data_IF_671025903071
#
_entry.id   IF_671025903071
#
_cell.length_a   1.000
_cell.length_b   1.000
_cell.length_c   1.000
_cell.angle_alpha   90.00
_cell.angle_beta   90.00
_cell.angle_gamma   90.00
#
_symmetry.space_group_name_H-M   'P 1'
#
loop_
_entity.id
_entity.type
_entity.pdbx_description
1 polymer ?
#
# COMPACT_ATOMS: atom_id res chain seq x y z
N UNK A 1 7.55 1.66 28.92
CA UNK A 1 7.40 3.21 29.66
C UNK A 1 8.10 3.91 27.76
N UNK A 2 8.47 3.88 26.82
CA UNK A 2 9.14 4.48 26.04
C UNK A 2 7.65 4.21 24.64
N UNK A 3 7.14 2.89 24.65
CA UNK A 3 6.12 2.92 23.51
C UNK A 3 4.81 2.80 24.29
N UNK A 4 4.32 3.33 25.63
CA UNK A 4 3.11 4.06 25.92
C UNK A 4 3.36 5.70 25.60
N UNK A 5 4.75 5.90 25.81
CA UNK A 5 4.49 7.66 26.25
C UNK A 5 4.85 8.17 23.92
N UNK A 6 5.20 6.86 23.28
CA UNK A 6 5.16 7.37 21.80
C UNK A 6 3.75 6.77 21.53
N UNK A 7 2.79 6.20 22.11
CA UNK A 7 1.53 6.37 21.84
C UNK A 7 0.76 7.42 22.50
N UNK A 8 0.84 7.56 23.37
CA UNK A 8 0.05 8.66 24.20
C UNK A 8 0.52 10.15 23.19
N UNK A 9 1.71 10.54 23.13
CA UNK A 9 2.16 11.35 22.48
C UNK A 9 1.63 11.43 20.71
N UNK A 10 1.16 10.74 20.04
CA UNK A 10 0.57 10.32 18.53
C UNK A 10 -0.82 10.45 18.79
N UNK A 11 -1.78 10.63 19.40
CA UNK A 11 -3.25 10.13 20.27
C UNK A 11 -3.77 11.89 20.47
N UNK A 12 -2.30 12.18 20.93
CA UNK A 12 -2.25 13.60 21.56
C UNK A 12 -2.28 14.58 20.26
N UNK A 13 -1.35 14.52 19.86
CA UNK A 13 -1.16 15.17 18.68
C UNK A 13 -2.26 15.22 17.18
N UNK A 14 -3.11 13.66 16.82
CA UNK A 14 -4.00 13.14 16.11
C UNK A 14 -5.37 14.40 17.20
N UNK A 15 -5.55 14.43 18.22
CA UNK A 15 -6.41 15.56 19.01
C UNK A 15 -6.38 16.40 18.36
N UNK A 16 -5.46 17.06 18.60
CA UNK A 16 -4.75 18.73 18.77
C UNK A 16 -5.26 18.98 17.12
N UNK A 17 -4.90 18.17 16.01
CA UNK A 17 -5.08 18.23 15.06
C UNK A 17 -6.54 17.88 14.42
N UNK A 18 -7.02 17.37 14.89
CA UNK A 18 -8.82 17.77 15.09
C UNK A 18 -9.11 18.63 14.56
N UNK A 19 -8.80 19.03 16.62
CA UNK A 19 -9.72 20.63 17.53
C UNK A 19 -9.06 21.53 16.60
N UNK A 20 -7.77 21.13 15.48
CA UNK A 20 -7.69 22.98 14.84
C UNK A 20 -8.03 22.76 13.05
N UNK A 21 -9.03 21.82 13.01
CA UNK A 21 -9.04 21.49 11.94
C UNK A 21 -8.17 21.25 10.65
N UNK A 22 -7.09 20.90 11.34
CA UNK A 22 -5.67 20.22 10.10
C UNK A 22 -5.87 18.59 10.60
N UNK A 23 -6.12 18.16 8.76
CA UNK A 23 -6.10 16.81 8.09
C UNK A 23 -4.47 16.72 8.63
N UNK A 24 -3.58 16.73 8.82
CA UNK A 24 -2.11 16.48 8.93
C UNK A 24 -1.99 14.60 9.89
N UNK A 25 -1.97 13.80 8.90
CA UNK A 25 -1.68 12.77 9.41
C UNK A 25 -0.14 12.12 9.42
N UNK A 26 0.64 12.82 9.08
CA UNK A 26 2.38 12.16 9.15
C UNK A 26 2.99 12.88 10.84
N UNK A 27 2.72 14.12 10.96
CA UNK A 27 3.48 14.76 11.84
C UNK A 27 3.14 13.91 13.27
N UNK A 28 1.81 13.25 13.64
CA UNK A 28 1.78 12.31 14.71
C UNK A 28 2.71 10.80 14.51
N UNK A 29 2.66 10.64 13.48
CA UNK A 29 3.07 9.25 13.47
C UNK A 29 4.98 9.38 13.05
N UNK A 30 5.28 10.42 12.88
CA UNK A 30 6.61 10.84 12.86
C UNK A 30 7.32 10.89 14.17
N UNK A 31 6.66 11.52 14.60
CA UNK A 31 6.90 11.89 16.42
C UNK A 31 6.99 10.50 17.19
N UNK A 32 5.78 9.52 17.24
CA UNK A 32 5.65 8.37 17.67
C UNK A 32 7.16 7.45 17.63
N UNK A 33 7.35 7.35 16.01
CA UNK A 33 8.71 7.01 15.76
C UNK A 33 9.86 7.55 16.16
N UNK A 34 10.17 8.71 16.42
CA UNK A 34 11.24 9.27 17.29
C UNK A 34 11.55 9.03 18.69
N UNK A 35 10.04 8.89 19.16
CA UNK A 35 10.42 8.47 20.46
C UNK A 35 10.82 7.27 20.88
N UNK A 36 9.65 6.26 19.86
CA UNK A 36 9.88 4.64 19.89
C UNK A 36 10.31 4.05 18.87
N UNK A 37 11.17 4.02 17.76
CA UNK A 37 11.18 3.40 16.98
C UNK A 37 10.86 2.06 16.08
N UNK A 38 10.84 1.30 16.85
CA UNK A 38 10.27 -0.27 16.78
C UNK A 38 8.35 0.50 17.14
N UNK A 39 7.85 1.05 17.09
CA UNK A 39 6.09 1.32 16.92
C UNK A 39 5.63 0.47 16.16
N UNK A 40 6.26 0.81 15.06
CA UNK A 40 5.24 -0.10 13.83
C UNK A 40 5.36 -1.33 14.33
N UNK A 41 6.73 -1.73 14.46
CA UNK A 41 6.62 -3.20 14.32
C UNK A 41 6.36 -3.54 15.44
N UNK A 42 6.36 -3.28 16.43
CA UNK A 42 5.59 -3.58 17.77
C UNK A 42 4.22 -3.73 17.60
N UNK A 43 3.29 -3.02 16.74
CA UNK A 43 2.11 -2.98 16.72
C UNK A 43 1.34 -3.75 15.71
N UNK A 44 2.68 -3.74 14.42
CA UNK A 44 2.02 -4.75 13.43
C UNK A 44 1.45 -6.01 13.72
N UNK A 45 3.06 -6.58 14.50
CA UNK A 45 3.05 -7.82 14.95
C UNK A 45 2.01 -7.98 15.73
N UNK A 46 0.97 -7.38 16.69
CA UNK A 46 -0.26 -7.99 16.73
C UNK A 46 -1.52 -7.85 16.19
N UNK A 47 -1.22 -7.58 14.97
CA UNK A 47 -2.48 -8.22 13.95
C UNK A 47 -2.36 -9.60 13.87
N UNK A 48 -3.55 -10.31 14.00
CA UNK A 48 -3.86 -11.80 14.27
C UNK A 48 -3.65 -12.38 13.19
N UNK A 49 -4.36 -11.70 12.00
CA UNK A 49 -4.67 -12.53 10.57
C UNK A 49 -3.68 -12.29 10.35
N UNK A 50 -4.24 -11.29 8.84
CA UNK A 50 -3.50 -10.59 7.84
C UNK A 50 -3.54 -9.51 7.65
N UNK A 51 -2.29 -9.07 6.80
CA UNK A 51 -1.76 -7.79 6.93
C UNK A 51 -2.23 -7.09 5.28
N UNK A 52 -2.95 -6.74 4.56
CA UNK A 52 -3.05 -6.30 3.53
C UNK A 52 -2.31 -5.05 2.79
N UNK A 53 -1.49 -5.44 1.95
CA UNK A 53 -1.25 -3.68 1.33
C UNK A 53 -1.63 -3.03 -0.37
N UNK A 54 -2.53 -2.03 0.01
CA UNK A 54 -3.01 -1.56 -1.39
C UNK A 54 -1.92 -0.88 -2.36
N UNK A 55 -0.70 -0.67 -3.52
CA UNK A 55 -0.21 -0.12 -4.03
C UNK A 55 -0.63 -0.01 -5.53
N UNK A 56 -0.09 1.26 -6.20
CA UNK A 56 0.22 1.10 -7.55
C UNK A 56 -0.47 3.16 -7.75
N UNK A 57 -0.10 3.32 -8.94
CA UNK A 57 -0.34 4.98 -9.44
C UNK A 57 -2.33 5.25 -9.20
N UNK A 58 -3.00 4.75 -9.37
CA UNK A 58 -4.36 4.63 -9.56
C UNK A 58 -5.60 3.91 -8.79
N UNK A 59 -6.53 4.78 -8.09
CA UNK A 59 -7.51 3.54 -7.45
C UNK A 59 -7.05 2.75 -6.14
N UNK A 60 -5.77 3.24 -5.66
CA UNK A 60 -5.40 2.89 -4.02
C UNK A 60 -6.69 2.80 -3.82
N UNK A 61 -6.69 4.35 -2.78
CA UNK A 61 -7.69 4.71 -1.79
C UNK A 61 -9.31 4.11 -1.61
N UNK A 62 -9.47 3.74 -3.28
CA UNK A 62 -10.77 2.96 -3.20
C UNK A 62 -10.62 1.48 -3.10
N UNK A 63 -9.83 1.18 -3.31
CA UNK A 63 -9.53 -0.40 -3.57
C UNK A 63 -9.45 -0.92 -1.96
N UNK A 64 -8.47 -0.15 -1.03
CA UNK A 64 -8.51 0.18 0.17
C UNK A 64 -9.11 0.04 1.14
N UNK A 65 -10.40 0.90 0.58
CA UNK A 65 -11.15 1.18 1.36
C UNK A 65 -12.24 0.33 1.67
N UNK A 66 -12.65 -0.27 0.03
CA UNK A 66 -13.11 -1.50 -0.24
C UNK A 66 -12.84 -2.61 0.27
N UNK A 67 -11.92 -2.72 0.67
CA UNK A 67 -11.52 -4.35 1.34
C UNK A 67 -11.35 -3.81 2.94
N UNK A 68 -11.24 -2.95 3.38
CA UNK A 68 -11.59 -2.31 4.56
C UNK A 68 -12.83 -2.84 4.87
N UNK A 69 -14.24 -2.33 4.26
CA UNK A 69 -15.49 -2.23 4.38
C UNK A 69 -15.53 -4.13 4.48
N UNK A 70 -15.37 -4.47 3.59
CA UNK A 70 -15.39 -5.73 3.07
C UNK A 70 -15.35 -7.05 4.49
N UNK A 71 -14.04 -6.48 5.21
CA UNK A 71 -13.62 -7.00 6.17
C UNK A 71 -14.15 -6.69 7.14
N UNK A 72 -15.18 -5.45 7.40
CA UNK A 72 -15.49 -5.07 8.26
C UNK A 72 -17.21 -5.74 8.61
N UNK A 73 -17.55 -6.13 7.05
CA UNK A 73 -18.75 -6.36 7.03
C UNK A 73 -18.77 -8.11 7.60
N UNK A 74 -17.21 -8.76 7.29
CA UNK A 74 -17.23 -10.18 7.77
C UNK A 74 -17.30 -10.06 9.43
N UNK A 75 -17.45 -8.99 10.41
CA UNK A 75 -16.98 -9.22 11.71
C UNK A 75 -15.86 -8.59 11.99
N UNK A 76 -14.71 -8.40 11.08
CA UNK A 76 -12.96 -8.28 11.50
C UNK A 76 -13.03 -6.76 12.54
N UNK A 77 -12.08 -6.86 12.84
CA UNK A 77 -11.39 -5.16 13.53
C UNK A 77 -9.84 -4.93 12.48
N UNK A 78 -10.34 -4.03 11.77
CA UNK A 78 -9.57 -3.76 10.71
C UNK A 78 -8.43 -2.65 10.92
N UNK A 79 -7.30 -2.21 11.16
CA UNK A 79 -6.58 -1.26 10.86
C UNK A 79 -6.20 -0.92 9.25
N UNK A 80 -6.60 0.65 9.30
CA UNK A 80 -7.29 1.28 7.98
C UNK A 80 -6.46 3.14 8.30
N UNK A 81 -5.19 2.84 7.35
CA UNK A 81 -4.88 4.71 7.09
C UNK A 81 -5.88 5.13 6.37
N UNK A 82 -5.98 6.43 6.88
CA UNK A 82 -6.77 7.42 6.41
C UNK A 82 -6.33 7.77 4.78
N UNK A 83 -7.25 8.32 3.96
CA UNK A 83 -7.45 8.91 2.82
C UNK A 83 -6.01 10.02 2.83
N UNK A 84 -5.48 9.46 1.54
CA UNK A 84 -3.56 10.66 1.67
C UNK A 84 -3.08 10.07 2.67
N UNK A 85 -2.80 9.32 3.74
CA UNK A 85 -1.79 9.00 4.84
C UNK A 85 -0.92 7.54 4.18
N UNK A 86 -1.06 7.83 3.09
CA UNK A 86 0.06 6.58 2.44
C UNK A 86 1.42 6.40 2.61
N UNK A 87 2.26 7.21 2.91
CA UNK A 87 3.45 6.94 3.45
C UNK A 87 3.92 6.48 4.76
N UNK A 88 4.88 6.33 5.17
CA UNK A 88 5.57 5.94 6.29
C UNK A 88 4.83 6.39 7.89
N UNK A 89 5.17 7.30 7.92
CA UNK A 89 4.46 8.05 9.16
C UNK A 89 2.92 7.93 9.04
N UNK A 90 2.04 7.95 8.08
CA UNK A 90 0.23 8.05 8.34
C UNK A 90 0.07 6.91 8.51
N UNK A 91 1.31 5.35 8.18
CA UNK A 91 0.70 4.30 8.09
C UNK A 91 0.83 4.27 10.19
N UNK A 92 1.99 4.69 10.07
CA UNK A 92 2.40 4.41 12.10
C UNK A 92 0.91 5.39 12.63
N UNK A 93 0.52 6.57 11.99
CA UNK A 93 -0.38 7.11 12.36
C UNK A 93 -1.43 6.41 12.78
N UNK A 94 -1.61 5.65 11.83
CA UNK A 94 -3.21 4.57 11.66
C UNK A 94 -3.26 3.75 12.71
N UNK A 95 -1.82 2.93 13.05
CA UNK A 95 -1.11 1.77 13.71
C UNK A 95 -1.30 2.15 15.31
N UNK A 96 -1.09 3.32 15.59
CA UNK A 96 -0.85 3.99 16.82
C UNK A 96 -2.57 4.26 17.48
N UNK A 97 -3.26 4.87 16.60
CA UNK A 97 -4.37 5.48 16.41
C UNK A 97 -5.71 4.40 17.36
N UNK A 98 -5.37 3.22 16.45
CA UNK A 98 -6.10 2.05 16.63
C UNK A 98 -5.49 1.32 18.02
N UNK A 99 -4.07 1.27 18.26
CA UNK A 99 -3.74 0.74 19.73
C UNK A 99 -4.32 1.54 20.95
N UNK A 100 -4.68 1.05 22.40
CA UNK A 100 -4.50 1.58 23.45
C UNK A 100 -3.27 2.10 23.81
N UNK A 101 -3.52 2.67 25.02
CA UNK A 101 -2.45 3.99 25.12
C UNK A 101 -1.45 2.62 26.13
N UNK A 102 -2.04 1.61 26.42
CA UNK A 102 -1.04 0.33 26.98
C UNK A 102 0.05 -0.48 25.86
N UNK A 103 -0.32 0.30 24.80
CA UNK A 103 0.24 -0.42 23.39
C UNK A 103 0.19 -1.92 22.83
N UNK A 104 -1.25 -2.20 23.67
CA UNK A 104 -2.07 -3.36 22.85
C UNK A 104 -3.25 -3.07 21.70
N UNK A 105 -2.64 -3.51 20.95
CA UNK A 105 -3.63 -3.84 19.16
C UNK A 105 -4.64 -4.69 19.30
N UNK A 106 -6.05 -4.26 19.04
CA UNK A 106 -6.97 -5.10 19.08
C UNK A 106 -7.48 -5.70 17.42
N UNK A 107 -6.70 -5.57 16.59
CA UNK A 107 -7.24 -5.95 15.05
C UNK A 107 -7.28 -7.56 15.04
N UNK A 108 -8.11 -7.78 13.90
CA UNK A 108 -7.67 -9.19 12.97
C UNK A 108 -6.78 -8.88 11.91
N UNK A 109 -7.36 -7.92 11.57
CA UNK A 109 -6.33 -7.76 9.81
C UNK A 109 -6.10 -5.82 9.70
N UNK A 110 -5.00 -5.64 8.94
CA UNK A 110 -4.67 -4.24 8.49
C UNK A 110 -4.68 -4.36 7.02
N UNK A 111 -5.66 -3.45 7.15
CA UNK A 111 -5.75 -2.81 5.29
C UNK A 111 -4.70 -1.46 5.00
N UNK A 112 -3.68 -1.44 4.39
CA UNK A 112 -3.14 -0.29 4.27
C UNK A 112 -2.36 0.08 2.76
N UNK A 113 -3.08 1.20 2.68
CA UNK A 113 -3.03 2.19 1.38
C UNK A 113 -1.37 2.17 1.60
N UNK A 114 -0.22 2.07 0.51
CA UNK A 114 0.65 2.58 0.49
C UNK A 114 1.51 3.13 -0.69
N UNK A 115 2.29 4.57 -0.78
CA UNK A 115 2.72 4.53 -1.67
C UNK A 115 3.99 4.02 -2.17
N UNK A 116 3.91 3.89 -3.68
CA UNK A 116 5.10 2.95 -4.12
C UNK A 116 6.56 3.38 -3.39
N UNK A 117 6.66 4.56 -3.03
CA UNK A 117 8.41 5.22 -2.66
C UNK A 117 8.28 4.83 -1.44
N UNK A 118 7.05 4.29 -0.53
CA UNK A 118 7.33 4.20 0.70
C UNK A 118 6.92 3.11 1.38
N UNK A 119 7.04 1.88 0.41
CA UNK A 119 6.86 0.14 0.83
C UNK A 119 8.35 0.03 0.91
N UNK A 120 9.38 0.45 0.36
CA UNK A 120 10.78 -0.04 0.84
C UNK A 120 10.90 0.38 2.66
N UNK A 121 10.66 1.80 2.71
CA UNK A 121 10.81 2.53 4.26
C UNK A 121 9.90 1.42 5.48
N UNK A 122 9.07 0.89 4.98
CA UNK A 122 7.65 0.48 5.83
C UNK A 122 7.81 -1.17 5.70
N UNK A 123 8.20 -2.26 4.47
CA UNK A 123 8.52 -3.26 4.95
C UNK A 123 9.40 -3.53 5.80
N UNK A 124 10.48 -3.11 6.12
CA UNK A 124 11.35 -3.22 6.92
C UNK A 124 10.55 -3.33 8.76
N UNK A 125 9.57 -2.73 8.87
CA UNK A 125 8.78 -2.82 10.25
C UNK A 125 7.81 -3.61 10.08
N UNK A 126 7.30 -4.17 9.08
CA UNK A 126 6.09 -5.21 8.79
C UNK A 126 6.67 -5.57 7.46
N UNK A 127 5.79 -7.41 7.37
CA UNK A 127 6.02 -8.09 6.20
C UNK A 127 4.20 -8.40 5.76
N UNK A 128 3.51 -7.69 4.72
CA UNK A 128 2.60 -7.70 4.10
C UNK A 128 2.35 -9.56 3.91
N UNK A 129 0.67 -9.82 4.31
CA UNK A 129 0.42 -11.11 3.82
C UNK A 129 -0.03 -11.26 2.50
N UNK A 130 -0.43 -9.72 1.94
CA UNK A 130 -0.68 -9.78 0.47
C UNK A 130 -0.70 -8.39 0.08
N UNK A 131 -0.67 -7.89 -0.88
CA UNK A 131 0.07 -7.07 -2.10
C UNK A 131 -1.10 -6.58 -2.89
N UNK A 132 -1.90 -5.98 -3.15
CA UNK A 132 -2.99 -5.65 -4.39
C UNK A 132 -1.72 -4.48 -5.39
N UNK A 133 -2.12 -4.98 -6.65
CA UNK A 133 -0.98 -3.71 -7.32
C UNK A 133 -2.31 -3.44 -8.24
N UNK A 134 -2.75 -2.28 -8.13
CA UNK A 134 -3.65 -2.02 -8.58
C UNK A 134 -3.45 -1.73 -10.60
N UNK A 135 -2.09 -0.76 -10.67
CA UNK A 135 -1.90 -0.09 -11.66
C UNK A 135 -0.63 0.46 -11.65
N UNK A 136 0.66 0.31 -12.39
CA UNK A 136 1.83 1.54 -12.14
C UNK A 136 1.81 2.01 -13.72
N UNK A 137 1.31 3.04 -13.65
CA UNK A 137 1.39 4.19 -14.94
C UNK A 137 2.57 4.99 -14.71
N UNK A 138 2.84 5.71 -16.00
CA UNK A 138 3.69 7.23 -15.84
C UNK A 138 2.76 8.24 -15.23
N UNK A 139 3.09 9.16 -14.60
CA UNK A 139 2.31 10.13 -14.00
C UNK A 139 2.37 11.28 -15.28
N UNK A 140 1.42 12.16 -16.19
CA UNK A 140 2.17 12.94 -16.86
C UNK A 140 2.86 14.01 -16.57
N UNK A 141 3.37 14.28 -15.83
CA UNK A 141 4.52 15.17 -15.14
C UNK A 141 6.21 14.38 -15.39
N UNK A 142 6.15 13.31 -15.74
CA UNK A 142 7.04 12.64 -15.09
C UNK A 142 7.94 12.86 -16.21
N UNK A 143 9.43 12.63 -15.81
CA UNK A 143 10.61 12.74 -16.29
C UNK A 143 10.79 11.15 -16.94
N UNK A 144 11.73 11.39 -17.78
CA UNK A 144 12.80 10.00 -18.07
C UNK A 144 12.91 9.24 -16.92
N UNK A 145 13.11 8.02 -16.63
CA UNK A 145 13.28 7.14 -15.87
C UNK A 145 12.49 6.91 -14.41
N UNK A 146 11.27 7.41 -13.88
CA UNK A 146 10.78 7.47 -13.12
C UNK A 146 9.87 6.29 -12.87
N UNK A 147 9.71 5.54 -13.90
CA UNK A 147 9.14 3.92 -13.57
C UNK A 147 10.27 3.28 -13.13
N UNK A 148 11.16 3.14 -14.20
CA UNK A 148 12.26 2.38 -13.89
C UNK A 148 12.57 2.38 -12.13
N UNK A 149 12.49 3.48 -11.95
CA UNK A 149 13.11 3.60 -10.28
C UNK A 149 11.78 3.17 -9.52
N UNK A 150 10.97 3.46 -9.76
CA UNK A 150 9.68 2.74 -9.12
C UNK A 150 9.38 1.60 -9.15
N UNK A 151 10.12 0.54 -10.15
CA UNK A 151 9.93 -0.53 -10.01
C UNK A 151 10.68 -1.29 -9.52
N UNK A 152 11.86 -0.42 -9.06
CA UNK A 152 13.34 -0.86 -8.38
C UNK A 152 13.20 -0.71 -7.20
N UNK A 153 12.54 0.14 -6.80
CA UNK A 153 11.78 0.45 -5.48
C UNK A 153 11.04 -0.19 -4.85
N UNK A 154 10.16 -1.39 -5.86
CA UNK A 154 8.84 -1.82 -5.57
C UNK A 154 9.81 -3.45 -5.71
N UNK A 155 10.65 -3.54 -5.99
CA UNK A 155 11.02 -4.90 -5.96
C UNK A 155 12.55 -5.00 -4.94
N UNK A 156 12.92 -3.76 -4.72
CA UNK A 156 13.67 -3.78 -3.40
C UNK A 156 12.73 -4.17 -1.90
N UNK A 157 11.51 -3.36 -2.12
CA UNK A 157 10.31 -3.90 -0.95
C UNK A 157 10.20 -5.41 -0.65
N UNK A 158 9.72 -5.81 -2.00
CA UNK A 158 9.30 -6.84 -1.74
C UNK A 158 10.58 -7.87 -1.81
N UNK A 159 11.82 -7.81 -2.06
CA UNK A 159 12.70 -8.91 -1.68
C UNK A 159 13.22 -8.58 -0.19
N UNK A 160 12.52 -7.61 0.43
CA UNK A 160 12.36 -7.87 1.77
C UNK A 160 11.18 -8.85 2.45
N UNK A 161 10.12 -8.76 1.80
CA UNK A 161 9.05 -9.63 2.27
C UNK A 161 8.49 -10.86 1.17
N UNK A 162 9.38 -12.07 0.53
CA UNK A 162 9.28 -13.00 -0.57
C UNK A 162 8.43 -13.82 -0.18
N UNK A 163 7.73 -14.06 0.55
CA UNK A 163 6.36 -14.55 1.27
C UNK A 163 5.57 -13.55 0.85
N UNK A 164 4.98 -12.77 0.74
CA UNK A 164 4.39 -11.76 -0.11
C UNK A 164 3.11 -11.83 -1.02
N UNK A 165 2.10 -12.41 -1.00
CA UNK A 165 1.29 -13.39 -2.17
C UNK A 165 0.90 -11.53 -2.62
N UNK A 166 1.35 -11.31 -4.11
CA UNK A 166 0.85 -10.51 -5.26
C UNK A 166 -0.54 -10.54 -5.69
N UNK A 167 -1.44 -9.42 -5.57
CA UNK A 167 -2.98 -10.11 -6.18
C UNK A 167 -2.40 -8.74 -7.60
N UNK A 168 -2.26 -9.22 -8.87
CA UNK A 168 -2.13 -8.07 -9.71
C UNK A 168 -3.13 -8.28 -10.63
N UNK A 169 -3.21 -7.05 -11.12
CA UNK A 169 -3.66 -6.34 -12.27
C UNK A 169 -3.39 -6.94 -13.75
N UNK A 170 -3.75 -8.01 -13.85
CA UNK A 170 -3.36 -8.59 -15.07
C UNK A 170 -3.71 -7.92 -16.50
N UNK A 171 -4.27 -6.73 -16.60
CA UNK A 171 -4.10 -5.59 -17.70
C UNK A 171 -3.73 -4.79 -17.70
N UNK A 172 -2.36 -4.73 -16.68
CA UNK A 172 -1.29 -3.63 -16.30
C UNK A 172 -0.30 -4.38 -16.92
N UNK A 173 0.90 -4.40 -17.49
CA UNK A 173 1.86 -5.28 -18.49
C UNK A 173 3.13 -4.56 -17.28
N UNK A 174 2.93 -3.47 -16.53
CA UNK A 174 4.43 -3.03 -15.71
C UNK A 174 3.78 -3.79 -14.53
N UNK A 175 2.62 -3.94 -13.85
CA UNK A 175 2.81 -4.08 -12.29
C UNK A 175 2.32 -6.13 -13.03
N UNK A 176 2.02 -6.97 -14.20
CA UNK A 176 2.68 -8.50 -14.55
C UNK A 176 3.97 -8.09 -14.32
N UNK A 177 4.58 -7.59 -15.27
CA UNK A 177 6.12 -7.13 -15.16
C UNK A 177 6.85 -7.53 -13.72
N UNK A 178 6.39 -6.79 -12.76
CA UNK A 178 6.82 -6.81 -11.35
C UNK A 178 6.62 -7.83 -10.85
N UNK A 179 5.58 -8.34 -10.66
CA UNK A 179 5.60 -9.89 -10.21
C UNK A 179 6.32 -10.53 -10.89
N UNK A 180 6.28 -10.69 -11.80
CA UNK A 180 7.76 -12.28 -12.75
C UNK A 180 8.86 -11.35 -12.10
N UNK A 181 9.30 -10.70 -12.29
CA UNK A 181 10.90 -10.39 -11.60
C UNK A 181 10.73 -10.38 -9.96
N UNK A 182 9.79 -9.88 -9.21
CA UNK A 182 10.18 -10.08 -7.80
C UNK A 182 10.12 -11.59 -6.95
N UNK A 183 9.79 -12.28 -7.85
CA UNK A 183 9.98 -13.69 -7.58
C UNK A 183 8.42 -13.94 -6.53
N UNK A 184 7.97 -12.87 -5.78
CA UNK A 184 7.33 -13.14 -5.12
C UNK A 184 5.81 -14.19 -5.40
N UNK A 185 5.28 -15.03 -4.51
CA UNK A 185 4.15 -15.80 -5.48
C UNK A 185 2.81 -14.47 -5.75
N UNK A 186 2.23 -15.15 -7.16
CA UNK A 186 0.95 -14.13 -7.47
C UNK A 186 -0.24 -14.89 -8.63
N UNK A 187 -1.30 -13.72 -8.11
CA UNK A 187 -2.15 -14.14 -8.63
C UNK A 187 -2.57 -13.31 -9.62
N UNK A 188 -3.39 -13.13 -10.90
CA UNK A 188 -3.85 -11.94 -11.66
C UNK A 188 -5.54 -12.27 -11.36
N UNK A 189 -5.47 -10.64 -11.50
CA UNK A 189 -7.07 -10.20 -12.02
C UNK A 189 -7.13 -9.12 -13.46
N UNK A 190 -8.54 -9.52 -14.04
CA UNK A 190 -8.34 -8.70 -15.16
C UNK A 190 -9.86 -8.79 -16.15
N UNK A 191 -9.69 -8.00 -16.90
CA UNK A 191 -10.96 -8.85 -17.62
C UNK A 191 -10.29 -9.62 -18.71
N UNK A 192 -11.85 -11.01 -18.95
CA UNK A 192 -11.42 -11.79 -19.65
C UNK A 192 -11.30 -11.52 -21.40
N UNK A 193 -12.32 -10.58 -21.76
CA UNK A 193 -13.04 -9.82 -22.80
C UNK A 193 -12.68 -8.71 -23.40
N UNK A 194 -12.27 -8.09 -24.47
CA UNK A 194 -11.99 -7.12 -25.07
C UNK A 194 -13.44 -6.44 -24.87
N UNK A 195 -13.58 -6.05 -23.64
CA UNK A 195 -14.86 -4.83 -24.05
C UNK A 195 -14.96 -4.24 -24.58
N UNK A 196 -13.60 -3.35 -25.14
CA UNK A 196 -13.73 -1.95 -26.25
C UNK A 196 -13.05 -1.95 -27.46
N UNK A 197 -13.96 -1.39 -28.75
CA UNK A 197 -13.07 -2.29 -29.82
C UNK A 197 -11.97 -1.54 -30.51
N UNK A 198 -11.37 -2.62 -30.73
CA UNK A 198 -9.21 -1.65 -31.01
C UNK A 198 -9.59 -0.01 -31.83
N UNK A 199 -10.27 -0.13 -32.54
CA UNK A 199 -10.81 1.46 -33.26
C UNK A 199 -10.63 2.66 -31.99
N UNK A 200 -11.04 2.46 -31.08
CA UNK A 200 -11.29 3.43 -30.02
C UNK A 200 -10.41 3.64 -29.07
N UNK A 201 -9.35 2.79 -28.53
CA UNK A 201 -8.52 2.79 -28.03
C UNK A 201 -7.16 3.31 -28.26
N UNK A 202 -7.31 4.57 -29.28
CA UNK A 202 -6.29 5.30 -29.86
C UNK A 202 -5.76 6.23 -29.28
N UNK A 203 -6.12 6.50 -27.92
CA UNK A 203 -5.52 7.79 -27.40
C UNK A 203 -4.89 6.60 -25.69
N UNK A 204 -4.84 5.83 -25.89
CA UNK A 204 -3.74 4.80 -24.81
C UNK A 204 -2.43 5.59 -25.22
N UNK A 205 -1.49 5.95 -24.01
CA UNK A 205 -0.22 6.38 -23.87
C UNK A 205 0.73 4.79 -24.44
N UNK A 206 1.66 5.12 -25.50
CA UNK A 206 2.79 4.24 -25.83
C UNK A 206 2.81 3.18 -25.24
N UNK A 207 3.39 3.12 -24.11
CA UNK A 207 3.29 2.24 -22.52
C UNK A 207 2.97 1.28 -22.32
N UNK A 208 1.58 1.40 -22.57
CA UNK A 208 0.34 0.26 -21.51
C UNK A 208 -0.13 -0.77 -23.51
N UNK A 209 0.75 -0.54 -24.29
CA UNK A 209 0.01 -1.20 -25.48
C UNK A 209 1.23 -2.33 -26.15
N UNK A 210 2.37 -2.23 -25.18
CA UNK A 210 3.23 -3.61 -25.11
C UNK A 210 3.55 -4.05 -24.12
N UNK A 211 4.24 -5.13 -24.32
CA UNK A 211 4.47 -6.40 -23.37
C UNK A 211 5.92 -5.94 -23.28
N UNK A 212 6.67 -5.33 -21.77
CA UNK A 212 8.02 -5.00 -21.72
C UNK A 212 9.01 -6.60 -22.29
N UNK A 213 8.17 -7.59 -21.82
CA UNK A 213 9.08 -8.62 -21.49
C UNK A 213 9.04 -9.56 -22.99
N UNK A 214 8.15 -9.37 -23.73
CA UNK A 214 8.20 -10.02 -25.54
C UNK A 214 7.55 -8.92 -26.55
N UNK A 215 7.31 -7.54 -26.29
CA UNK A 215 6.90 -6.78 -27.10
C UNK A 215 5.84 -6.74 -27.90
N UNK A 216 4.66 -7.94 -27.57
CA UNK A 216 3.91 -8.06 -28.52
C UNK A 216 2.67 -7.21 -27.66
N UNK A 217 2.15 -7.09 -28.83
CA UNK A 217 0.67 -6.00 -28.89
C UNK A 217 -0.46 -6.84 -27.10
N UNK A 218 -0.50 -6.42 -25.97
CA UNK A 218 -1.29 -6.31 -25.30
C UNK A 218 -1.99 -7.76 -25.49
N UNK A 219 -1.24 -9.04 -25.42
CA UNK A 219 -2.34 -10.53 -25.02
C UNK A 219 -2.74 -10.16 -23.73
N UNK A 220 -3.97 -10.78 -23.18
CA UNK A 220 -4.45 -10.85 -22.32
C UNK A 220 -3.79 -12.13 -21.53
N UNK A 221 -3.23 -11.74 -20.43
CA UNK A 221 -2.29 -12.89 -19.98
C UNK A 221 -3.30 -13.80 -19.08
#
# INVERSE_FOLDING_TARGET
MRKMLAIGATKFLIWLGQAMNKQGSSTPGKIGLKIYPNLLKDLAAQVREDIFVVCGTNGKTTTNNLLCEALRCEGKKVVCNSAGANMLYGIVTAFADSASISGKLNADCACIEIDEASARRAFPHFKPNYMVLTNLFRDQLDRYGEIDITMDVLKEALAMSPNTKLIVNGDDPLSVALAKQSGNPFVTFGVDEQVIDAKHAAKETKEGRFCQMCGDRKSVV
#
